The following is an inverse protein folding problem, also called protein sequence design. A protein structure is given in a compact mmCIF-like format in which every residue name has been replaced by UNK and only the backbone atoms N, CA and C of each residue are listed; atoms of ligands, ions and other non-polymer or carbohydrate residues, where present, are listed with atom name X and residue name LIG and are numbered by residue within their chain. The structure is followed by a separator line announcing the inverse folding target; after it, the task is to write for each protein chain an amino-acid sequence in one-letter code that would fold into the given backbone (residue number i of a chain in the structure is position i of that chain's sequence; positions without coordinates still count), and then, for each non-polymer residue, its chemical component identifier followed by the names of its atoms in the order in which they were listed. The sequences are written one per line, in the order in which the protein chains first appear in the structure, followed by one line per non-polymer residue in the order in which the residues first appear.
data_IF_622922031388
#
_entry.id   IF_622922031388
#
_cell.length_a   1.000
_cell.length_b   1.000
_cell.length_c   1.000
_cell.angle_alpha   90.00
_cell.angle_beta   90.00
_cell.angle_gamma   90.00
#
_symmetry.space_group_name_H-M   'P 1'
#
loop_
_entity.id
_entity.type
_entity.pdbx_description
1 polymer ?
#
# COMPACT_ATOMS: atom_id res chain seq x y z
N UNK A 1 -13.59 -14.19 36.11
CA UNK A 1 -13.23 -13.45 34.99
C UNK A 1 -12.21 -14.14 33.91
N UNK A 2 -13.07 -13.85 32.08
CA UNK A 2 -12.35 -14.85 31.29
C UNK A 2 -11.09 -14.74 31.49
N UNK A 3 -10.19 -15.25 31.04
CA UNK A 3 -9.14 -15.55 30.93
C UNK A 3 -8.84 -15.77 29.03
N UNK A 4 -8.80 -15.17 28.75
CA UNK A 4 -8.81 -15.14 26.64
C UNK A 4 -7.71 -14.65 27.14
N UNK A 5 -6.60 -15.79 26.91
CA UNK A 5 -5.45 -15.55 25.84
C UNK A 5 -5.84 -15.40 24.83
N UNK A 6 -6.53 -14.19 23.90
CA UNK A 6 -6.37 -13.35 22.43
C UNK A 6 -5.05 -12.64 22.70
N UNK A 7 -3.80 -13.52 21.82
CA UNK A 7 -3.41 -12.67 21.10
C UNK A 7 -3.77 -12.07 20.11
N UNK A 8 -3.89 -11.17 20.58
CA UNK A 8 -4.43 -9.86 19.09
C UNK A 8 -2.92 -9.49 18.34
N UNK A 9 -2.26 -10.40 17.88
CA UNK A 9 -0.72 -9.96 16.67
C UNK A 9 -1.57 -9.08 15.63
N UNK A 10 -0.15 -8.33 15.46
CA UNK A 10 -0.70 -7.04 14.38
C UNK A 10 -0.08 -7.87 13.45
N UNK A 11 -1.04 -7.50 12.21
CA UNK A 11 -0.55 -8.32 10.57
C UNK A 11 0.62 -7.63 10.38
N UNK A 12 1.16 -7.15 10.27
CA UNK A 12 2.46 -5.98 10.02
C UNK A 12 2.88 -5.30 11.22
N UNK A 13 3.79 -5.53 11.80
CA UNK A 13 4.62 -5.85 13.04
C UNK A 13 4.72 -3.98 12.97
N UNK A 14 5.67 -3.67 12.11
CA UNK A 14 6.03 -2.68 11.88
C UNK A 14 5.55 -1.40 11.44
N UNK A 15 3.85 -1.29 11.54
CA UNK A 15 2.54 -0.37 11.59
C UNK A 15 2.75 0.12 13.19
N UNK A 16 2.79 -0.75 13.91
CA UNK A 16 2.37 -0.72 15.63
C UNK A 16 2.70 1.37 15.59
N UNK A 17 4.10 1.58 15.85
CA UNK A 17 4.28 2.76 15.62
C UNK A 17 3.62 3.68 15.14
N UNK A 18 2.91 3.49 14.33
CA UNK A 18 2.13 4.61 12.96
C UNK A 18 0.68 4.50 13.96
N UNK A 19 0.09 3.11 13.96
CA UNK A 19 -1.39 2.78 14.64
C UNK A 19 -0.85 3.51 16.63
N UNK A 20 -0.20 3.51 17.22
CA UNK A 20 -0.32 4.07 18.77
C UNK A 20 -0.39 5.53 18.46
N UNK A 21 0.47 5.98 16.85
CA UNK A 21 0.37 7.96 17.33
C UNK A 21 -1.34 8.07 16.42
N UNK A 22 -1.47 7.12 15.50
CA UNK A 22 -2.80 7.36 15.23
C UNK A 22 -4.14 7.63 15.90
N UNK A 23 -3.80 6.38 16.91
CA UNK A 23 -4.93 6.14 18.04
C UNK A 23 -4.81 7.49 18.61
N UNK A 24 -3.62 7.73 19.25
CA UNK A 24 -3.57 9.29 19.87
C UNK A 24 -3.81 11.01 19.20
N UNK A 25 -3.99 10.78 18.34
CA UNK A 25 -4.43 11.98 17.03
C UNK A 25 -6.03 11.98 16.82
N UNK A 26 -6.47 10.79 16.67
CA UNK A 26 -7.90 10.44 16.74
C UNK A 26 -8.34 10.40 17.84
N UNK A 27 -8.46 10.12 19.20
CA UNK A 27 -8.76 10.56 20.63
C UNK A 27 -8.29 12.11 20.68
N UNK A 28 -7.40 12.57 19.98
CA UNK A 28 -7.59 14.02 20.49
C UNK A 28 -8.72 14.84 19.16
N UNK A 29 -9.04 14.25 18.15
CA UNK A 29 -9.94 15.22 17.45
C UNK A 29 -11.33 14.87 17.66
N UNK A 30 -11.46 13.33 18.66
CA UNK A 30 -13.06 13.17 19.10
C UNK A 30 -13.17 13.48 20.30
N UNK A 31 -11.78 14.30 20.92
CA UNK A 31 -12.25 15.00 22.32
C UNK A 31 -11.92 13.99 23.63
N UNK A 32 -11.81 12.72 23.36
CA UNK A 32 -11.84 11.93 24.45
C UNK A 32 -11.01 12.30 25.14
N UNK A 33 -11.68 12.15 26.44
CA UNK A 33 -10.02 12.22 27.61
C UNK A 33 -9.71 11.17 27.70
N UNK A 34 -8.19 11.24 27.80
CA UNK A 34 -7.07 10.16 27.55
C UNK A 34 -6.61 10.19 28.82
N UNK A 35 -7.45 11.30 30.54
CA UNK A 35 -6.55 11.22 31.55
C UNK A 35 -6.99 9.65 32.22
N UNK A 36 -7.50 8.90 32.15
CA UNK A 36 -8.05 7.75 32.82
C UNK A 36 -6.90 6.68 32.27
N UNK A 37 -6.20 7.31 30.59
CA UNK A 37 -5.22 5.87 30.59
C UNK A 37 -4.19 5.76 31.09
N UNK A 38 -3.77 4.54 31.86
CA UNK A 38 -2.93 4.68 32.69
C UNK A 38 -1.17 3.93 31.85
N UNK A 39 -0.40 4.28 31.64
CA UNK A 39 0.65 3.96 30.41
C UNK A 39 0.24 3.63 29.43
N UNK A 40 -0.18 1.96 28.76
CA UNK A 40 -0.38 1.92 28.20
C UNK A 40 -1.86 1.05 27.82
N UNK A 41 -2.50 0.73 28.80
CA UNK A 41 -3.86 0.37 29.71
C UNK A 41 -4.91 1.56 29.50
N UNK A 42 -6.03 0.67 28.59
CA UNK A 42 -6.94 1.73 27.94
C UNK A 42 -8.25 0.99 29.18
N UNK A 43 -7.91 -0.07 30.11
CA UNK A 43 -9.40 -0.48 30.70
C UNK A 43 -10.20 -0.05 31.18
N UNK A 44 -9.51 1.45 31.79
CA UNK A 44 -10.31 2.34 32.23
C UNK A 44 -11.05 3.91 31.73
N UNK A 45 -10.95 3.56 30.14
CA UNK A 45 -11.91 4.25 29.68
C UNK A 45 -12.95 3.50 29.28
N UNK A 46 -14.63 4.15 29.00
CA UNK A 46 -15.26 3.81 28.46
C UNK A 46 -15.49 2.94 27.25
N UNK A 47 -16.38 1.81 27.17
CA UNK A 47 -15.93 0.86 25.94
C UNK A 47 -16.34 1.67 24.90
N UNK A 48 -17.18 2.84 25.02
CA UNK A 48 -17.82 3.69 23.59
C UNK A 48 -16.58 4.30 23.19
N UNK A 49 -15.63 5.14 23.93
CA UNK A 49 -15.24 5.96 23.49
C UNK A 49 -13.66 5.19 22.99
N UNK A 50 -13.21 3.79 23.40
CA UNK A 50 -12.38 3.25 22.65
C UNK A 50 -12.90 2.50 21.82
N UNK A 51 -14.13 2.10 21.47
CA UNK A 51 -14.61 1.70 20.17
C UNK A 51 -14.70 3.18 19.25
N UNK A 52 -15.21 3.90 19.63
CA UNK A 52 -15.42 5.13 18.81
C UNK A 52 -14.01 5.49 18.01
N UNK A 53 -12.59 5.40 18.53
CA UNK A 53 -11.68 5.46 18.35
C UNK A 53 -11.04 4.32 17.55
N UNK A 54 -11.17 3.10 17.93
CA UNK A 54 -11.18 2.17 17.10
C UNK A 54 -11.83 2.28 15.35
N UNK A 55 -12.88 2.41 15.82
CA UNK A 55 -13.74 2.69 14.62
C UNK A 55 -13.54 3.91 13.76
N UNK A 56 -12.53 4.69 13.90
CA UNK A 56 -12.43 5.61 13.26
C UNK A 56 -10.97 5.63 12.74
N UNK A 57 -10.23 4.71 13.35
CA UNK A 57 -8.67 4.38 12.95
C UNK A 57 -9.19 3.49 11.64
N UNK A 58 -9.70 2.47 11.70
CA UNK A 58 -10.24 1.55 10.79
C UNK A 58 -10.51 2.20 9.58
N UNK A 59 -11.78 3.85 9.84
CA UNK A 59 -12.27 4.00 8.52
C UNK A 59 -10.95 5.03 7.56
N UNK A 60 -10.57 5.83 8.66
CA UNK A 60 -9.12 6.16 7.87
C UNK A 60 -8.44 5.60 7.44
N UNK A 61 -8.18 4.32 7.63
CA UNK A 61 -6.75 3.26 6.97
C UNK A 61 -7.61 3.08 5.47
N UNK A 62 -9.12 2.28 5.65
CA UNK A 62 -9.79 2.34 4.16
C UNK A 62 -10.05 3.25 3.28
N UNK A 63 -9.91 5.27 3.85
CA UNK A 63 -10.03 5.95 3.05
C UNK A 63 -8.86 6.01 2.66
N UNK A 64 -7.39 5.88 3.19
CA UNK A 64 -5.91 6.00 2.63
C UNK A 64 -6.27 4.89 1.62
N UNK A 65 -6.37 3.91 1.52
CA UNK A 65 -6.00 2.71 0.84
C UNK A 65 -6.99 3.13 0.08
N UNK A 66 -8.28 2.82 -0.36
CA UNK A 66 -9.19 3.74 -1.60
C UNK A 66 -8.58 4.49 -1.99
N UNK A 67 -7.80 5.84 -1.54
CA UNK A 67 -7.01 6.85 -2.49
C UNK A 67 -5.63 6.47 -3.03
N UNK A 68 -5.38 5.73 -2.41
CA UNK A 68 -3.57 5.28 -3.06
C UNK A 68 -4.38 3.92 -3.57
N UNK A 69 -5.55 2.82 -3.59
CA UNK A 69 -5.68 2.21 -5.19
C UNK A 69 -6.07 2.73 -6.27
N UNK A 70 -6.87 3.54 -6.03
CA UNK A 70 -7.53 5.07 -6.74
C UNK A 70 -6.02 5.65 -8.03
N UNK A 71 -5.02 5.88 -7.29
CA UNK A 71 -3.86 6.29 -7.53
C UNK A 71 -3.67 5.90 -8.13
N UNK A 72 -2.86 4.49 -7.96
CA UNK A 72 -2.27 3.29 -8.63
C UNK A 72 -3.11 2.94 -9.41
N UNK A 73 -4.79 2.87 -9.77
CA UNK A 73 -4.98 2.24 -11.17
C UNK A 73 -5.42 3.76 -11.76
N UNK A 74 -5.09 4.30 -11.70
CA UNK A 74 -5.00 5.80 -12.64
C UNK A 74 -4.14 5.65 -13.10
N UNK A 75 -2.90 5.43 -12.67
CA UNK A 75 -1.49 5.41 -12.96
C UNK A 75 -1.37 4.00 -14.23
N UNK A 76 -1.85 2.83 -14.01
CA UNK A 76 -1.44 1.81 -14.72
C UNK A 76 -2.23 2.22 -15.78
N UNK A 77 -3.87 3.03 -15.37
CA UNK A 77 -4.84 3.33 -17.16
C UNK A 77 -4.02 4.16 -17.95
N UNK A 78 -3.75 5.08 -17.45
CA UNK A 78 -3.20 5.92 -18.17
C UNK A 78 -1.61 5.49 -19.09
N UNK A 79 -0.59 4.09 -18.61
CA UNK A 79 0.33 3.98 -19.00
C UNK A 79 -0.19 3.04 -20.10
N UNK A 80 -1.39 2.48 -19.45
CA UNK A 80 -2.05 1.01 -20.55
C UNK A 80 -2.66 1.93 -21.27
N UNK A 81 -3.11 2.94 -21.27
CA UNK A 81 -3.51 3.56 -22.59
C UNK A 81 -2.72 4.28 -23.92
N UNK A 82 -1.55 4.66 -23.00
CA UNK A 82 -0.02 5.37 -23.83
C UNK A 82 0.74 4.29 -24.44
N UNK A 83 0.74 3.13 -24.03
CA UNK A 83 0.86 1.61 -24.51
C UNK A 83 0.07 1.53 -25.85
N UNK A 84 -1.11 1.35 -25.60
CA UNK A 84 -1.88 1.37 -26.98
C UNK A 84 -2.02 2.39 -28.09
N UNK A 85 -2.14 3.32 -27.52
CA UNK A 85 -1.64 4.71 -28.36
C UNK A 85 -0.59 4.69 -29.14
N UNK A 86 0.86 4.35 -28.73
CA UNK A 86 1.68 4.50 -29.10
C UNK A 86 2.03 3.26 -30.14
N UNK A 87 1.51 2.32 -29.90
CA UNK A 87 1.20 0.80 -30.90
C UNK A 87 0.53 1.38 -31.70
N UNK A 88 -1.20 1.93 -31.78
CA UNK A 88 -1.76 2.28 -33.05
C UNK A 88 -0.40 3.06 -34.32
N UNK A 89 0.53 4.11 -33.56
CA UNK A 89 1.56 4.74 -34.81
C UNK A 89 2.30 4.00 -35.33
N UNK A 90 2.70 2.41 -34.96
CA UNK A 90 3.88 2.14 -35.51
C UNK A 90 3.25 1.15 -36.88
N UNK A 91 2.70 0.99 -37.16
CA UNK A 91 1.39 0.30 -38.48
C UNK A 91 1.46 1.15 -39.64
N UNK A 92 2.71 1.84 -39.99
CA UNK A 92 2.98 2.68 -41.18
C UNK A 92 4.86 2.84 -40.84
N UNK A 93 5.25 2.50 -40.40
CA UNK A 93 6.92 2.66 -40.09
C UNK A 93 7.63 1.21 -39.94
N UNK A 94 8.15 0.80 -41.01
CA UNK A 94 9.53 -0.07 -41.12
C UNK A 94 9.84 -1.15 -39.62
N UNK A 95 9.64 -2.79 -39.65
CA UNK A 95 10.35 -3.42 -39.42
C UNK A 95 11.80 -3.21 -39.56
N UNK A 96 12.37 -2.66 -38.52
CA UNK A 96 14.13 -2.86 -38.46
C UNK A 96 14.32 -4.25 -37.76
N UNK A 97 14.56 -4.71 -38.35
CA UNK A 97 15.38 -6.28 -38.08
C UNK A 97 16.81 -6.08 -36.99
N UNK A 98 17.09 -6.37 -35.71
CA UNK A 98 18.28 -6.42 -35.10
C UNK A 98 18.36 -7.55 -34.84
N UNK A 99 19.67 -7.63 -36.05
CA UNK A 99 20.16 -9.17 -35.58
C UNK A 99 21.04 -9.11 -34.41
N UNK A 100 20.59 -9.97 -33.61
CA UNK A 100 22.23 -9.99 -32.26
C UNK A 100 23.45 -10.28 -33.19
N UNK A 101 24.07 -9.22 -32.36
CA UNK A 101 25.60 -9.27 -32.46
C UNK A 101 26.19 -10.93 -32.88
N UNK A 102 25.89 -11.57 -31.68
CA UNK A 102 26.32 -13.00 -31.77
C UNK A 102 26.57 -13.96 -32.47
N UNK A 103 25.31 -13.86 -33.31
CA UNK A 103 24.96 -14.45 -34.81
C UNK A 103 25.73 -14.21 -35.91
N UNK A 104 26.90 -13.78 -35.65
CA UNK A 104 27.55 -12.97 -36.96
C UNK A 104 28.84 -14.23 -37.22
N UNK A 105 28.06 -14.56 -38.67
CA UNK A 105 28.65 -15.67 -39.53
C UNK A 105 30.18 -15.20 -39.71
N UNK A 106 30.43 -14.14 -40.01
CA UNK A 106 31.54 -14.40 -40.56
C UNK A 106 33.07 -14.27 -39.75
N UNK A 107 32.60 -15.34 -38.67
CA UNK A 107 33.82 -15.63 -37.79
C UNK A 107 33.79 -17.14 -38.00
N UNK A 108 33.15 -17.99 -38.88
CA UNK A 108 33.36 -19.56 -38.63
C UNK A 108 34.17 -19.96 -39.57
N UNK A 109 34.11 -19.23 -40.86
CA UNK A 109 35.59 -19.46 -42.15
C UNK A 109 36.74 -19.76 -41.59
N UNK A 110 37.23 -18.59 -40.49
CA UNK A 110 38.59 -18.75 -40.24
C UNK A 110 39.26 -19.59 -39.12
N UNK A 111 38.84 -20.66 -39.71
CA UNK A 111 39.12 -21.80 -38.77
C UNK A 111 39.26 -22.93 -39.89
N UNK A 112 40.47 -23.13 -41.18
CA UNK A 112 40.89 -23.94 -41.36
C UNK A 112 42.50 -23.81 -41.96
#
# INVERSE_FOLDING_TARGET
MAAGQKSNTLVYAQAKKALDQMKYEISRELNIDTSPIQGDYWGYMTARDCGAIGGHMVKRMIEAAERTLAQQTAQNVQAGFRAGLAEQNKNQQQTQYNPNPNLNLSNLDQQY
#
